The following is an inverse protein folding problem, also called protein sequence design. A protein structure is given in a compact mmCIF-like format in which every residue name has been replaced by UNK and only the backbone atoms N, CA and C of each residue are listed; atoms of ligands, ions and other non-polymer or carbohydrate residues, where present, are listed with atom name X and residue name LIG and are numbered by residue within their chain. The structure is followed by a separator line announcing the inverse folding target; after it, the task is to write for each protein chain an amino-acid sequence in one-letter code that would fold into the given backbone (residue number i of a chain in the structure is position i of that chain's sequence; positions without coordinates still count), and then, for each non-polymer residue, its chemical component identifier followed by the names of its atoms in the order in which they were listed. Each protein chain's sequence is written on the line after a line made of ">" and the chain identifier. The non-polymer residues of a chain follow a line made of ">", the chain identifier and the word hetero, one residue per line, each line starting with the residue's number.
data_IF_211492260658
#
_entry.id   IF_211492260658
#
_cell.length_a   1.000
_cell.length_b   1.000
_cell.length_c   1.000
_cell.angle_alpha   90.00
_cell.angle_beta   90.00
_cell.angle_gamma   90.00
#
_symmetry.space_group_name_H-M   'P 1'
#
loop_
_entity.id
_entity.type
_entity.pdbx_description
1 polymer ?
#
# COMPACT_ATOMS: atom_id res chain seq x y z
N UNK A 1 1.20 -22.61 26.14
CA UNK A 1 -0.07 -23.17 25.12
C UNK A 1 -1.14 -22.14 25.28
N UNK A 2 -1.88 -21.29 24.48
CA UNK A 2 -2.96 -20.10 24.61
C UNK A 2 -3.90 -20.92 24.75
N UNK A 3 -4.53 -20.97 25.77
CA UNK A 3 -6.13 -21.73 26.24
C UNK A 3 -7.22 -20.96 24.87
N UNK A 4 -7.44 -22.14 23.90
CA UNK A 4 -7.97 -21.83 22.84
C UNK A 4 -9.54 -21.69 23.68
N UNK A 5 -10.43 -20.70 23.67
CA UNK A 5 -11.70 -20.45 24.51
C UNK A 5 -12.79 -21.17 24.03
N UNK A 6 -12.47 -21.73 23.02
CA UNK A 6 -13.91 -22.48 21.87
C UNK A 6 -13.69 -24.16 21.97
N UNK A 7 -13.25 -24.49 22.71
CA UNK A 7 -13.69 -25.71 22.92
C UNK A 7 -14.08 -26.60 24.25
N UNK A 8 -15.69 -25.57 24.31
CA UNK A 8 -16.40 -25.82 25.14
C UNK A 8 -17.76 -27.12 24.34
N UNK A 9 -18.48 -27.76 24.66
CA UNK A 9 -19.04 -28.59 24.32
C UNK A 9 -20.95 -28.00 23.93
N UNK A 10 -21.09 -26.92 22.96
CA UNK A 10 -22.04 -25.99 22.60
C UNK A 10 -21.85 -24.80 21.75
N UNK A 11 -22.08 -25.78 20.63
CA UNK A 11 -21.95 -25.52 19.04
C UNK A 11 -22.04 -23.64 18.88
N UNK A 12 -21.48 -22.79 18.10
CA UNK A 12 -22.02 -21.83 17.09
C UNK A 12 -22.48 -22.85 15.87
N UNK A 13 -23.40 -23.93 15.79
CA UNK A 13 -24.04 -24.45 14.30
C UNK A 13 -24.37 -23.30 13.94
N UNK A 14 -23.70 -22.80 12.31
CA UNK A 14 -25.36 -22.19 11.96
C UNK A 14 -26.69 -22.61 11.87
N UNK A 15 -27.60 -22.04 12.82
CA UNK A 15 -28.50 -23.38 13.53
C UNK A 15 -29.35 -23.69 12.50
N UNK A 16 -29.51 -24.96 12.74
CA UNK A 16 -30.16 -25.66 11.66
C UNK A 16 -31.28 -24.83 11.06
N UNK A 17 -32.04 -23.86 11.44
CA UNK A 17 -32.93 -23.30 11.11
C UNK A 17 -31.93 -22.53 9.04
N UNK A 18 -31.06 -21.56 9.44
CA UNK A 18 -30.62 -21.08 8.40
C UNK A 18 -30.07 -21.85 7.47
N UNK A 19 -29.14 -22.94 7.74
CA UNK A 19 -28.95 -24.49 7.07
C UNK A 19 -30.17 -24.56 6.16
N UNK A 20 -31.48 -24.94 6.68
CA UNK A 20 -32.64 -25.47 6.13
C UNK A 20 -33.17 -24.49 5.06
N UNK A 21 -33.25 -23.15 5.54
CA UNK A 21 -33.88 -21.96 4.78
C UNK A 21 -32.76 -21.47 3.33
N UNK A 22 -31.27 -22.23 3.63
CA UNK A 22 -30.99 -21.95 2.39
C UNK A 22 -30.80 -22.74 0.97
N UNK A 23 -31.06 -22.20 -0.07
CA UNK A 23 -31.90 -23.24 -1.21
C UNK A 23 -30.45 -24.00 -1.67
N UNK A 24 -31.17 -25.52 -1.85
CA UNK A 24 -30.22 -26.55 -2.46
C UNK A 24 -29.98 -26.82 -4.18
N UNK A 25 -30.11 -24.85 -4.66
CA UNK A 25 -30.23 -24.42 -5.58
C UNK A 25 -28.94 -24.14 -6.13
N UNK A 26 -28.32 -24.26 -7.23
CA UNK A 26 -26.82 -23.46 -8.25
C UNK A 26 -27.32 -21.79 -7.92
N UNK A 27 -26.54 -21.39 -7.37
CA UNK A 27 -26.32 -19.33 -7.19
C UNK A 27 -25.32 -19.05 -7.79
N UNK A 28 -26.01 -17.93 -8.35
CA UNK A 28 -25.26 -16.80 -8.95
C UNK A 28 -24.52 -16.17 -7.80
N UNK A 29 -23.15 -15.47 -7.70
CA UNK A 29 -22.34 -14.46 -6.71
C UNK A 29 -21.97 -13.43 -7.48
N UNK A 30 -22.37 -12.36 -7.06
CA UNK A 30 -22.88 -10.82 -6.96
C UNK A 30 -21.51 -10.10 -6.36
N UNK A 31 -20.69 -10.62 -6.02
CA UNK A 31 -20.05 -10.09 -5.49
C UNK A 31 -19.84 -8.41 -5.90
N UNK A 32 -19.84 -7.62 -5.48
CA UNK A 32 -19.20 -5.75 -5.28
C UNK A 32 -17.71 -6.07 -5.21
N UNK A 33 -16.70 -6.94 -6.57
CA UNK A 33 -14.95 -6.97 -5.97
C UNK A 33 -14.66 -5.76 -6.94
N UNK A 34 -14.36 -3.97 -6.11
CA UNK A 34 -14.12 -3.15 -6.59
C UNK A 34 -12.58 -3.31 -7.27
N UNK A 35 -13.24 -4.15 -8.40
CA UNK A 35 -11.36 -4.03 -8.79
C UNK A 35 -11.15 -3.09 -10.03
N UNK A 36 -11.90 -2.52 -10.69
CA UNK A 36 -11.54 -1.30 -11.68
C UNK A 36 -11.00 -0.13 -10.83
N UNK A 37 -11.50 0.55 -9.88
CA UNK A 37 -11.01 1.61 -9.42
C UNK A 37 -9.50 1.03 -8.55
N UNK A 38 -9.57 0.18 -7.90
CA UNK A 38 -8.02 -0.31 -7.33
C UNK A 38 -7.02 -0.22 -8.42
N UNK A 39 -7.66 -1.17 -9.57
CA UNK A 39 -6.69 -1.13 -10.64
C UNK A 39 -6.18 0.22 -11.27
N UNK A 40 -6.88 1.01 -11.81
CA UNK A 40 -6.57 2.10 -12.20
C UNK A 40 -5.66 3.41 -11.28
N UNK A 41 -6.76 3.69 -10.26
CA UNK A 41 -5.42 4.01 -8.82
C UNK A 41 -4.06 3.30 -8.53
N UNK A 42 -3.97 2.06 -8.63
CA UNK A 42 -2.43 1.17 -8.81
C UNK A 42 -2.31 1.52 -9.59
N UNK A 43 -2.49 1.72 -10.98
CA UNK A 43 -1.38 2.10 -12.08
C UNK A 43 -1.32 3.59 -12.47
N UNK A 44 -2.09 4.02 -12.32
CA UNK A 44 -2.03 5.87 -12.21
C UNK A 44 -1.35 6.09 -11.05
N UNK A 45 -1.39 5.08 -9.67
CA UNK A 45 -0.38 5.59 -9.10
C UNK A 45 0.92 5.42 -8.90
N UNK A 46 1.54 3.86 -9.82
CA UNK A 46 3.00 3.70 -10.11
C UNK A 46 3.15 4.55 -11.17
N UNK A 47 2.57 5.19 -11.75
CA UNK A 47 2.81 5.53 -13.11
C UNK A 47 3.54 7.10 -12.67
N UNK A 48 2.76 8.05 -11.87
CA UNK A 48 3.07 9.17 -10.93
C UNK A 48 4.31 9.07 -10.45
N UNK A 49 4.52 7.97 -9.46
CA UNK A 49 5.68 7.41 -8.90
C UNK A 49 6.84 7.54 -9.83
N UNK A 50 6.21 6.82 -10.87
CA UNK A 50 7.63 6.26 -11.73
C UNK A 50 8.29 7.68 -12.68
N UNK A 51 7.44 8.61 -13.08
CA UNK A 51 7.79 9.40 -13.31
C UNK A 51 8.74 10.49 -12.30
N UNK A 52 7.26 10.79 -11.25
CA UNK A 52 8.22 11.39 -10.40
C UNK A 52 10.05 10.49 -9.33
N UNK A 53 10.28 9.48 -9.62
CA UNK A 53 11.54 9.10 -9.50
C UNK A 53 12.19 9.55 -10.65
N UNK A 54 11.85 9.53 -12.27
CA UNK A 54 12.49 9.87 -13.20
C UNK A 54 13.38 11.22 -12.89
N UNK A 55 12.35 12.02 -12.80
CA UNK A 55 12.62 13.25 -12.64
C UNK A 55 13.49 13.70 -11.43
N UNK A 56 13.12 13.32 -10.29
CA UNK A 56 14.28 13.80 -8.73
C UNK A 56 15.59 12.79 -9.56
N UNK A 57 15.68 11.61 -10.20
CA UNK A 57 17.11 11.13 -10.84
C UNK A 57 17.30 12.08 -11.77
N UNK A 58 16.88 12.49 -12.65
CA UNK A 58 17.72 13.74 -13.17
C UNK A 58 18.23 14.79 -12.88
N UNK A 59 17.98 15.04 -11.82
CA UNK A 59 18.69 16.32 -11.00
C UNK A 59 19.64 16.00 -10.23
N UNK A 60 19.25 14.49 -9.52
CA UNK A 60 20.43 14.19 -8.22
C UNK A 60 21.27 13.21 -8.48
N UNK A 61 21.24 12.50 -9.93
CA UNK A 61 22.33 11.90 -10.38
C UNK A 61 23.28 12.58 -10.74
N UNK A 62 23.00 13.30 -11.85
CA UNK A 62 24.20 14.29 -12.68
C UNK A 62 25.27 15.13 -11.74
N UNK A 63 24.82 15.50 -10.60
CA UNK A 63 25.26 16.33 -9.50
C UNK A 63 26.66 14.83 -8.53
N UNK A 64 25.67 13.70 -8.27
CA UNK A 64 26.11 12.81 -7.61
C UNK A 64 27.06 12.23 -8.71
N UNK A 65 27.30 11.86 -10.02
CA UNK A 65 28.07 11.54 -10.70
C UNK A 65 29.03 12.54 -10.78
N UNK A 66 29.18 13.76 -10.94
CA UNK A 66 30.42 15.04 -10.74
C UNK A 66 31.18 14.51 -9.54
N UNK A 67 30.28 15.26 -8.53
CA UNK A 67 30.68 14.53 -6.87
C UNK A 67 31.99 13.44 -7.10
N UNK A 68 31.43 12.26 -7.74
CA UNK A 68 32.39 10.50 -7.31
C UNK A 68 33.68 10.84 -8.57
N UNK A 69 33.32 11.31 -9.65
CA UNK A 69 34.00 11.98 -10.71
C UNK A 69 35.62 12.68 -10.38
N UNK A 70 35.20 13.64 -9.35
CA UNK A 70 36.34 14.79 -9.40
C UNK A 70 36.38 14.74 -7.38
N UNK A 71 36.22 13.28 -7.33
CA UNK A 71 36.25 13.37 -5.39
C UNK A 71 38.29 13.69 -5.04
N UNK A 72 38.13 12.61 -6.06
CA UNK A 72 40.10 12.64 -5.69
C UNK A 72 41.24 13.78 -6.67
N UNK A 73 40.56 14.64 -6.81
CA UNK A 73 41.09 15.62 -7.89
C UNK A 73 40.80 17.02 -7.76
N UNK A 74 39.84 16.88 -6.64
CA UNK A 74 39.08 18.65 -6.22
C UNK A 74 39.88 19.40 -5.12
N UNK A 75 40.25 20.45 -6.08
CA UNK A 75 41.23 21.28 -5.03
C UNK A 75 40.07 22.97 -4.84
N UNK A 76 40.27 23.29 -4.10
CA UNK A 76 39.79 24.83 -3.60
C UNK A 76 39.89 25.45 -4.85
N UNK A 77 39.13 26.38 -5.24
CA UNK A 77 38.91 27.29 -6.18
C UNK A 77 38.42 28.55 -5.62
N UNK A 78 39.37 29.06 -5.56
CA UNK A 78 39.33 30.54 -4.48
C UNK A 78 39.16 31.98 -5.67
N UNK A 79 38.73 32.07 -6.97
CA UNK A 79 38.44 32.76 -7.55
C UNK A 79 36.63 32.39 -7.83
N UNK A 80 36.01 31.18 -7.67
CA UNK A 80 34.89 30.83 -7.46
C UNK A 80 33.96 31.98 -6.23
N UNK A 81 32.64 31.99 -6.49
CA UNK A 81 32.05 32.86 -5.36
C UNK A 81 30.67 31.80 -5.31
N UNK A 82 30.67 31.55 -4.35
CA UNK A 82 29.33 31.19 -4.04
C UNK A 82 28.12 32.70 -3.70
N UNK A 83 26.96 32.80 -4.70
CA UNK A 83 26.30 34.24 -4.87
C UNK A 83 25.07 34.34 -3.71
N UNK A 84 24.50 32.54 -3.99
CA UNK A 84 23.80 32.72 -3.05
C UNK A 84 23.83 31.31 -2.15
N UNK A 85 23.38 31.00 -1.05
CA UNK A 85 23.10 29.43 -0.17
C UNK A 85 21.72 29.28 1.17
N UNK A 86 20.98 28.13 0.30
CA UNK A 86 19.91 28.20 1.44
C UNK A 86 19.90 26.42 1.95
N UNK A 87 20.02 26.18 3.05
CA UNK A 87 19.43 25.17 3.51
C UNK A 87 18.31 25.27 4.43
N UNK A 88 17.46 24.07 4.25
CA UNK A 88 16.07 23.75 4.86
C UNK A 88 16.07 22.35 5.00
N UNK A 89 15.80 22.38 6.47
CA UNK A 89 15.20 21.18 7.13
C UNK A 89 14.02 20.56 7.26
N UNK A 90 14.09 19.46 5.99
CA UNK A 90 13.03 18.93 6.11
C UNK A 90 12.66 17.73 7.05
N UNK A 91 11.29 17.36 7.31
CA UNK A 91 10.62 15.96 8.33
C UNK A 91 11.96 15.81 9.12
N UNK A 92 12.30 17.15 10.11
CA UNK A 92 13.45 17.10 11.34
C UNK A 92 14.55 16.74 10.75
N UNK A 93 14.82 15.94 9.52
CA UNK A 93 16.26 15.37 9.55
C UNK A 93 16.44 15.41 8.21
N UNK A 94 16.10 15.53 7.16
CA UNK A 94 16.36 15.98 5.63
C UNK A 94 16.76 17.21 5.33
N UNK A 95 17.95 17.39 5.29
CA UNK A 95 18.81 18.70 4.87
C UNK A 95 18.51 19.12 3.13
N UNK A 96 17.95 19.96 2.89
CA UNK A 96 18.10 20.30 1.64
C UNK A 96 18.42 21.49 1.56
N UNK A 97 19.53 21.72 0.76
CA UNK A 97 20.72 22.70 0.35
C UNK A 97 21.37 22.91 -0.95
N UNK A 98 20.78 24.41 -1.58
CA UNK A 98 20.65 24.52 -2.60
C UNK A 98 22.02 26.05 -2.33
N UNK A 99 22.73 25.75 -3.50
CA UNK A 99 23.98 26.87 -3.42
C UNK A 99 24.25 27.57 -5.43
N UNK A 100 24.19 28.70 -5.44
CA UNK A 100 24.52 28.91 -6.69
C UNK A 100 25.63 29.63 -6.49
N UNK A 101 26.81 29.24 -7.85
CA UNK A 101 28.11 29.43 -7.94
C UNK A 101 28.47 30.14 -9.32
N UNK A 102 29.44 30.98 -8.82
CA UNK A 102 29.71 31.91 -9.89
C UNK A 102 30.98 31.64 -10.05
N UNK A 103 31.45 30.92 -11.25
CA UNK A 103 32.76 30.61 -11.82
C UNK A 103 33.40 31.48 -12.78
N UNK A 104 34.60 32.45 -12.74
CA UNK A 104 35.00 33.40 -13.24
C UNK A 104 35.60 32.82 -15.01
N UNK A 105 35.61 32.96 -15.78
CA UNK A 105 36.02 32.59 -16.89
C UNK A 105 36.88 33.26 -17.85
N UNK A 106 38.15 32.70 -17.81
CA UNK A 106 39.25 32.96 -18.82
C UNK A 106 38.88 34.08 -20.01
N UNK A 107 38.10 33.96 -20.67
CA UNK A 107 36.81 34.44 -21.54
C UNK A 107 35.72 34.48 -21.53
N UNK A 108 34.95 35.73 -21.46
CA UNK A 108 33.80 35.70 -22.14
C UNK A 108 32.62 35.74 -20.74
N UNK A 109 31.33 35.41 -20.51
CA UNK A 109 30.72 36.03 -18.96
C UNK A 109 31.01 34.93 -18.31
N UNK A 110 31.16 35.03 -16.68
CA UNK A 110 31.18 34.07 -15.88
C UNK A 110 29.85 32.81 -15.56
N UNK A 111 30.29 31.68 -15.45
CA UNK A 111 29.40 30.50 -15.38
C UNK A 111 28.81 30.87 -13.96
N UNK A 112 27.59 30.84 -14.60
CA UNK A 112 26.22 30.30 -13.21
C UNK A 112 26.22 28.95 -13.06
N UNK A 113 26.43 28.22 -12.12
CA UNK A 113 25.61 26.86 -11.75
C UNK A 113 25.38 27.13 -10.86
N UNK A 114 23.97 25.84 -10.65
CA UNK A 114 23.15 25.95 -9.43
C UNK A 114 23.42 24.28 -9.14
N UNK A 115 23.96 24.37 -7.67
CA UNK A 115 24.21 23.18 -6.96
C UNK A 115 23.06 22.83 -6.09
N UNK A 116 22.51 21.78 -5.74
CA UNK A 116 21.74 20.94 -5.26
C UNK A 116 21.99 20.17 -4.09
N UNK A 117 22.09 19.77 -2.76
CA UNK A 117 22.16 18.74 -1.95
C UNK A 117 21.22 18.27 -1.20
N UNK A 118 20.94 17.04 -1.03
CA UNK A 118 20.17 16.48 -0.30
C UNK A 118 20.64 15.22 0.66
N UNK A 119 20.75 15.49 1.67
CA UNK A 119 21.00 14.27 2.63
C UNK A 119 20.46 14.35 4.30
N UNK A 120 20.19 12.99 5.06
CA UNK A 120 20.32 12.86 6.22
C UNK A 120 21.34 13.62 7.39
N UNK A 121 20.70 13.89 8.68
CA UNK A 121 21.29 14.96 9.27
C UNK A 121 20.09 15.46 10.53
N UNK A 122 20.49 14.93 11.54
CA UNK A 122 19.78 15.27 12.56
C UNK A 122 20.11 17.34 12.88
N UNK A 123 20.82 18.15 12.64
CA UNK A 123 21.48 19.46 13.03
C UNK A 123 21.43 19.87 11.81
N UNK A 124 20.97 21.24 11.76
CA UNK A 124 21.28 22.40 10.60
C UNK A 124 21.38 23.15 11.55
N UNK A 125 23.11 23.51 11.07
CA UNK A 125 23.97 24.88 11.63
C UNK A 125 24.40 25.23 10.57
N UNK A 126 24.34 26.74 10.58
CA UNK A 126 25.22 27.65 9.74
C UNK A 126 26.57 27.26 8.95
N UNK A 127 26.24 26.52 7.74
CA UNK A 127 27.68 25.87 7.11
C UNK A 127 28.31 27.00 6.45
N UNK A 128 29.71 27.06 6.46
CA UNK A 128 30.25 27.76 5.25
C UNK A 128 30.37 26.88 4.11
N UNK A 129 30.44 26.80 2.51
CA UNK A 129 30.51 25.93 1.84
C UNK A 129 31.76 27.03 0.95
N UNK A 130 32.80 25.65 0.85
CA UNK A 130 34.23 26.59 -0.08
C UNK A 130 33.85 25.57 -1.42
N UNK A 131 34.01 26.69 -2.42
CA UNK A 131 33.81 25.79 -4.22
C UNK A 131 34.92 24.93 -4.19
N UNK A 132 34.47 24.05 -4.89
CA UNK A 132 35.80 22.98 -4.99
C UNK A 132 35.77 22.08 -6.60
N UNK A 133 36.77 22.07 -7.49
CA UNK A 133 36.21 21.71 -8.53
C UNK A 133 37.79 21.02 -9.24
N UNK A 134 37.96 20.00 -10.25
CA UNK A 134 38.97 19.72 -11.03
C UNK A 134 39.78 20.60 -11.94
N UNK A 135 40.79 21.04 -11.99
CA UNK A 135 41.53 22.12 -12.43
C UNK A 135 41.46 22.31 -14.17
N UNK A 136 41.71 20.36 -14.39
CA UNK A 136 42.32 19.99 -15.90
C UNK A 136 40.28 20.02 -16.35
N UNK A 137 39.38 19.87 -15.49
CA UNK A 137 37.82 19.93 -16.05
C UNK A 137 36.92 20.94 -15.48
N UNK A 138 37.07 22.48 -15.93
CA UNK A 138 36.69 23.72 -15.35
C UNK A 138 35.14 23.10 -15.12
N UNK A 139 34.32 22.73 -16.48
CA UNK A 139 33.11 22.33 -16.23
C UNK A 139 32.19 21.25 -15.09
N UNK A 140 33.17 20.61 -14.20
CA UNK A 140 33.14 19.74 -13.16
C UNK A 140 33.33 20.88 -11.57
N UNK A 141 32.06 21.07 -11.15
CA UNK A 141 31.98 22.41 -9.90
C UNK A 141 31.49 21.55 -8.91
N UNK A 142 31.89 21.49 -7.61
CA UNK A 142 30.97 21.38 -6.91
C UNK A 142 31.27 22.22 -5.41
N UNK A 143 31.16 22.00 -4.26
CA UNK A 143 31.55 22.48 -3.13
C UNK A 143 32.01 21.09 -2.09
N UNK A 144 32.89 21.68 -1.31
CA UNK A 144 33.17 20.96 0.05
C UNK A 144 32.67 19.92 0.79
N UNK A 145 31.70 20.54 1.13
CA UNK A 145 29.76 20.26 1.85
C UNK A 145 29.41 18.69 0.82
N UNK A 146 29.43 18.91 -0.51
CA UNK A 146 29.07 18.10 -1.40
C UNK A 146 29.82 17.18 -1.53
N UNK A 147 31.28 17.02 -1.46
CA UNK A 147 32.22 16.00 -1.60
C UNK A 147 32.35 14.91 -0.03
N UNK A 148 32.56 15.94 1.39
CA UNK A 148 32.58 15.57 2.76
C UNK A 148 30.81 14.11 2.74
N UNK A 149 30.03 14.78 2.32
CA UNK A 149 28.65 14.55 2.45
C UNK A 149 27.95 13.34 1.26
N UNK A 150 29.03 13.14 0.32
CA UNK A 150 28.87 12.05 -0.72
C UNK A 150 28.09 10.64 -0.90
N UNK A 151 28.84 9.94 0.62
CA UNK A 151 28.68 8.60 1.22
C UNK A 151 27.01 9.28 1.60
N UNK A 152 27.12 9.93 2.23
CA UNK A 152 25.70 9.99 3.06
C UNK A 152 24.42 10.53 1.87
N UNK A 153 24.41 11.48 0.99
CA UNK A 153 23.86 11.76 -0.25
C UNK A 153 23.46 10.34 -0.92
N UNK A 154 24.48 9.93 -1.27
CA UNK A 154 24.59 8.49 -2.25
C UNK A 154 23.74 7.43 -1.28
N UNK A 155 23.80 7.25 -0.19
CA UNK A 155 22.57 6.31 0.65
C UNK A 155 21.37 6.90 1.56
N UNK A 156 21.11 7.84 1.36
CA UNK A 156 20.19 8.49 1.52
C UNK A 156 19.27 8.71 0.22
N UNK A 157 19.64 8.68 -1.07
CA UNK A 157 19.45 8.47 -2.22
C UNK A 157 18.91 6.75 -2.92
N UNK A 158 19.95 6.48 -2.18
CA UNK A 158 20.05 4.69 -2.57
C UNK A 158 18.65 4.04 -1.76
N UNK A 159 18.57 4.71 -0.29
CA UNK A 159 17.41 4.52 0.81
C UNK A 159 16.07 4.73 0.60
N UNK A 160 15.99 5.82 -0.27
CA UNK A 160 14.77 6.63 -0.95
C UNK A 160 13.91 5.92 -2.12
N UNK A 161 15.37 5.44 -2.83
CA UNK A 161 14.98 4.70 -4.23
C UNK A 161 14.67 3.57 -3.92
N UNK A 162 15.39 2.71 -2.58
CA UNK A 162 14.73 1.14 -2.60
C UNK A 162 13.17 1.16 -2.00
N UNK A 163 12.93 2.16 -1.19
CA UNK A 163 11.29 2.27 -0.18
C UNK A 163 10.00 2.85 -1.90
N UNK A 164 10.73 4.01 -2.29
CA UNK A 164 9.95 3.85 -3.80
C UNK A 164 9.65 2.49 -4.46
N UNK A 165 10.91 2.04 -4.66
CA UNK A 165 10.63 0.64 -5.48
C UNK A 165 9.41 -0.51 -5.09
N UNK A 166 10.06 -0.70 -3.48
CA UNK A 166 9.17 -1.41 -2.80
C UNK A 166 7.54 -1.43 -3.11
N UNK A 167 7.65 0.24 -2.54
CA UNK A 167 6.06 0.95 -2.71
C UNK A 167 5.47 0.61 -4.28
N UNK A 168 6.30 0.69 -5.20
CA UNK A 168 5.65 0.77 -6.89
C UNK A 168 5.17 -0.72 -6.83
N UNK A 169 6.54 -2.12 -6.37
CA UNK A 169 6.00 -3.21 -6.29
C UNK A 169 5.16 -3.69 -5.23
N UNK A 170 4.44 -2.88 -4.41
CA UNK A 170 3.33 -3.27 -3.51
C UNK A 170 2.11 -3.24 -4.37
N UNK A 171 2.29 -2.11 -4.85
CA UNK A 171 1.08 -1.89 -5.74
C UNK A 171 0.53 -2.52 -6.86
N UNK A 172 1.52 -3.39 -7.69
CA UNK A 172 1.35 -4.35 -8.12
C UNK A 172 0.82 -5.53 -7.65
N UNK A 173 0.80 -5.86 -6.69
CA UNK A 173 0.55 -7.09 -5.67
C UNK A 173 -1.43 -6.75 -5.43
N UNK A 174 -1.94 -5.64 -5.49
CA UNK A 174 -2.94 -5.39 -5.40
C UNK A 174 -4.24 -6.20 -6.35
N UNK A 175 -4.14 -5.33 -7.61
CA UNK A 175 -4.64 -6.21 -8.59
C UNK A 175 -4.48 -7.77 -8.76
N UNK A 176 -3.57 -8.18 -8.44
CA UNK A 176 -3.58 -9.43 -8.77
C UNK A 176 -4.34 -10.42 -7.39
N UNK A 177 -4.19 -9.34 -6.27
CA UNK A 177 -5.05 -10.19 -4.79
C UNK A 177 -6.31 -9.80 -5.43
N UNK A 178 -7.15 -8.89 -5.93
CA UNK A 178 -8.92 -8.48 -6.50
C UNK A 178 -8.38 -9.37 -7.26
N UNK A 179 -7.93 -10.04 -8.69
CA UNK A 179 -7.89 -10.64 -9.65
C UNK A 179 -8.41 -12.64 -9.18
N UNK A 180 -7.50 -12.78 -7.89
CA UNK A 180 -8.01 -13.90 -7.25
C UNK A 180 -9.29 -14.20 -6.69
N UNK A 181 -9.39 -13.07 -6.15
CA UNK A 181 -10.68 -13.25 -4.94
C UNK A 181 -12.03 -13.07 -6.53
N UNK A 182 -12.05 -12.69 -7.29
CA UNK A 182 -13.10 -12.73 -8.48
C UNK A 182 -13.07 -14.22 -8.91
N UNK A 183 -11.90 -14.83 -9.49
CA UNK A 183 -11.43 -16.08 -9.63
C UNK A 183 -12.35 -17.36 -8.65
N UNK A 184 -12.03 -17.01 -7.23
CA UNK A 184 -12.64 -17.34 -6.31
C UNK A 184 -14.35 -17.71 -6.44
N UNK A 185 -15.06 -16.07 -6.24
CA UNK A 185 -16.26 -15.81 -6.55
C UNK A 185 -16.69 -16.56 -7.60
N UNK A 186 -15.85 -16.26 -8.93
CA UNK A 186 -16.32 -17.45 -10.10
C UNK A 186 -16.50 -18.63 -10.09
N UNK A 187 -15.97 -19.29 -9.21
CA UNK A 187 -15.77 -20.52 -9.20
C UNK A 187 -16.87 -21.26 -8.31
N UNK A 188 -17.45 -20.28 -7.41
CA UNK A 188 -18.42 -20.30 -6.52
C UNK A 188 -19.61 -20.16 -7.12
N UNK A 189 -19.60 -19.49 -8.03
CA UNK A 189 -20.85 -18.94 -9.10
C UNK A 189 -21.49 -19.89 -9.98
N UNK A 190 -22.85 -20.33 -9.70
CA UNK A 190 -23.14 -21.19 -10.74
C UNK A 190 -23.43 -22.85 -9.96
N UNK A 191 -22.83 -22.92 -8.79
CA UNK A 191 -22.42 -24.14 -8.08
C UNK A 191 -23.68 -24.08 -6.51
N UNK A 192 -24.40 -25.43 -6.06
CA UNK A 192 -24.84 -25.17 -4.85
C UNK A 192 -23.80 -24.77 -3.73
N UNK A 193 -24.38 -23.67 -3.01
CA UNK A 193 -23.50 -22.86 -1.81
C UNK A 193 -24.22 -23.58 -0.41
N UNK A 194 -22.89 -23.99 0.54
CA UNK A 194 -23.45 -24.26 1.40
C UNK A 194 -23.15 -23.01 2.49
N UNK A 195 -24.20 -22.68 3.25
CA UNK A 195 -24.01 -21.96 4.06
C UNK A 195 -22.82 -22.18 5.24
N UNK A 196 -22.29 -21.45 6.18
CA UNK A 196 -21.43 -21.72 7.07
C UNK A 196 -21.09 -20.29 8.01
N UNK A 197 -20.95 -20.81 9.24
CA UNK A 197 -20.86 -19.91 10.28
C UNK A 197 -19.54 -18.88 10.19
N UNK A 198 -19.02 -18.04 10.17
CA UNK A 198 -18.22 -17.55 9.86
C UNK A 198 -17.91 -15.87 11.12
N UNK A 199 -17.03 -15.99 11.76
CA UNK A 199 -16.18 -15.26 12.88
C UNK A 199 -15.61 -14.04 12.07
N UNK A 200 -15.75 -12.66 11.57
CA UNK A 200 -15.59 -11.43 11.34
C UNK A 200 -14.94 -10.52 11.99
N UNK A 201 -13.39 -10.51 11.44
CA UNK A 201 -12.52 -10.38 12.27
C UNK A 201 -11.81 -9.00 11.73
N UNK A 202 -12.58 -8.43 10.53
CA UNK A 202 -12.15 -7.12 10.37
C UNK A 202 -13.20 -6.34 9.16
N UNK A 203 -13.89 -5.57 9.78
CA UNK A 203 -15.21 -5.54 8.08
C UNK A 203 -14.88 -3.87 7.82
N UNK A 204 -14.06 -3.99 7.23
CA UNK A 204 -13.38 -2.67 6.44
C UNK A 204 -13.50 -2.48 4.93
N UNK A 205 -12.57 -1.98 4.50
CA UNK A 205 -12.50 -1.89 2.43
C UNK A 205 -12.35 -3.55 2.29
N UNK A 206 -11.70 -4.14 3.79
CA UNK A 206 -11.32 -5.68 3.46
C UNK A 206 -11.88 -6.31 4.13
N UNK A 207 -12.65 -7.41 4.04
CA UNK A 207 -13.51 -7.96 5.43
C UNK A 207 -12.74 -9.94 5.18
N UNK A 208 -12.38 -9.44 6.60
CA UNK A 208 -11.36 -10.61 6.94
C UNK A 208 -12.33 -12.00 8.04
N UNK A 209 -12.82 -12.77 7.20
CA UNK A 209 -13.44 -13.74 7.69
C UNK A 209 -12.99 -15.21 8.12
N UNK A 210 -13.00 -15.74 8.81
CA UNK A 210 -12.71 -17.50 9.36
C UNK A 210 -14.02 -17.97 9.86
N UNK A 211 -13.92 -19.49 8.48
CA UNK A 211 -14.93 -19.79 9.11
C UNK A 211 -14.72 -20.61 10.71
N UNK A 212 -15.89 -20.92 11.27
CA UNK A 212 -15.75 -21.11 12.66
C UNK A 212 -15.78 -22.95 12.62
N UNK A 213 -16.80 -23.71 11.47
CA UNK A 213 -16.59 -24.66 11.06
C UNK A 213 -15.29 -25.63 10.94
N UNK A 214 -14.67 -24.89 9.90
CA UNK A 214 -13.48 -25.59 9.41
C UNK A 214 -11.97 -24.90 9.34
N UNK A 215 -12.11 -23.77 10.12
CA UNK A 215 -10.97 -22.60 10.59
C UNK A 215 -10.26 -21.73 9.07
N UNK A 216 -11.22 -22.19 7.91
CA UNK A 216 -10.76 -21.37 6.58
C UNK A 216 -11.08 -20.01 6.71
N UNK A 217 -9.94 -19.63 6.67
CA UNK A 217 -9.86 -17.85 6.60
C UNK A 217 -9.82 -17.17 5.08
N UNK A 218 -10.68 -16.49 4.53
CA UNK A 218 -10.90 -15.56 3.85
C UNK A 218 -10.73 -14.09 3.55
N UNK A 219 -9.47 -12.87 2.42
CA UNK A 219 -9.76 -11.83 2.69
C UNK A 219 -10.63 -11.25 1.58
N UNK A 220 -11.45 -10.56 1.18
CA UNK A 220 -12.61 -10.18 0.70
C UNK A 220 -12.82 -8.76 0.25
N UNK A 221 -12.37 -8.13 -0.90
CA UNK A 221 -12.37 -6.32 -0.79
C UNK A 221 -13.71 -6.30 -1.59
N UNK A 222 -14.32 -6.04 -0.81
CA UNK A 222 -16.09 -5.73 -0.81
C UNK A 222 -16.35 -4.49 -0.49
N UNK A 223 -15.11 -3.76 -0.42
CA UNK A 223 -16.08 -2.02 -0.12
C UNK A 223 -16.51 -1.51 1.19
N UNK A 224 -16.96 -0.45 1.33
CA UNK A 224 -17.91 0.19 2.39
C UNK A 224 -19.46 -0.11 1.88
N UNK A 225 -19.29 -1.23 0.78
CA UNK A 225 -21.05 -1.27 0.48
C UNK A 225 -21.51 -2.22 0.63
N UNK A 226 -21.87 -2.30 2.22
CA UNK A 226 -22.90 -3.45 2.69
C UNK A 226 -22.54 -3.61 4.21
N UNK A 227 -23.41 -4.03 5.27
CA UNK A 227 -23.18 -4.53 6.60
C UNK A 227 -23.07 -6.08 6.36
N UNK A 228 -22.44 -6.63 7.17
CA UNK A 228 -22.01 -7.96 6.97
C UNK A 228 -23.64 -8.53 7.63
N UNK A 229 -24.30 -9.46 7.53
CA UNK A 229 -25.34 -10.39 7.67
C UNK A 229 -24.95 -11.13 9.00
N UNK A 230 -24.84 -10.27 10.43
CA UNK A 230 -24.89 -10.86 11.49
C UNK A 230 -26.18 -11.54 12.24
N UNK A 231 -25.37 -13.00 12.12
CA UNK A 231 -26.38 -14.12 12.98
C UNK A 231 -26.43 -13.81 14.46
N UNK A 232 -25.52 -13.77 15.19
CA UNK A 232 -25.07 -13.21 16.30
C UNK A 232 -24.42 -12.50 16.72
N UNK A 233 -25.08 -11.09 17.27
CA UNK A 233 -24.51 -9.87 17.77
C UNK A 233 -23.55 -10.07 18.80
N UNK A 234 -23.84 -10.81 19.54
CA UNK A 234 -22.88 -11.14 21.26
C UNK A 234 -21.70 -11.87 20.40
N UNK A 235 -21.76 -13.02 19.74
CA UNK A 235 -20.51 -13.61 19.11
C UNK A 235 -19.77 -13.46 18.20
N UNK A 236 -20.43 -11.99 17.49
CA UNK A 236 -20.21 -11.40 16.56
C UNK A 236 -19.90 -12.54 14.98
N UNK A 237 -20.83 -13.35 15.02
CA UNK A 237 -20.73 -14.18 14.29
C UNK A 237 -21.43 -13.81 12.65
N UNK A 238 -20.76 -13.93 11.94
CA UNK A 238 -22.01 -13.41 10.56
C UNK A 238 -21.88 -14.60 9.29
N UNK A 239 -23.10 -14.79 8.62
CA UNK A 239 -23.43 -16.01 7.41
C UNK A 239 -22.15 -15.83 6.79
N UNK A 240 -21.75 -16.57 6.03
CA UNK A 240 -21.09 -16.67 4.94
C UNK A 240 -21.74 -18.18 3.89
N UNK A 241 -20.65 -18.27 2.84
CA UNK A 241 -21.10 -19.41 1.87
C UNK A 241 -19.56 -20.11 1.19
N UNK A 242 -19.79 -21.51 1.02
CA UNK A 242 -18.54 -22.08 0.67
C UNK A 242 -19.23 -22.35 -0.70
N UNK A 243 -18.08 -22.76 -1.34
CA UNK A 243 -18.62 -24.19 -2.65
C UNK A 243 -19.01 -25.31 -2.09
N UNK A 244 -19.61 -26.20 -2.94
CA UNK A 244 -19.30 -27.67 -2.34
C UNK A 244 -18.67 -28.33 -2.32
N UNK A 245 -17.14 -27.61 -3.00
CA UNK A 245 -16.05 -28.17 -2.93
C UNK A 245 -15.22 -27.92 -1.62
N UNK A 246 -15.83 -26.78 -0.74
CA UNK A 246 -15.19 -26.86 0.43
C UNK A 246 -14.54 -25.06 -0.18
N UNK A 247 -13.62 -24.41 0.49
CA UNK A 247 -12.68 -23.58 0.37
C UNK A 247 -12.91 -22.06 1.45
N UNK A 248 -12.49 -20.87 0.89
CA UNK A 248 -12.40 -19.98 1.87
C UNK A 248 -13.89 -19.78 1.80
N UNK A 249 -14.67 -19.26 3.24
CA UNK A 249 -15.39 -18.71 3.72
C UNK A 249 -15.90 -17.12 2.99
N UNK A 250 -16.83 -17.14 1.68
CA UNK A 250 -17.43 -15.83 1.02
C UNK A 250 -18.11 -15.10 2.23
N UNK A 251 -18.41 -14.10 2.72
CA UNK A 251 -19.47 -13.43 3.79
C UNK A 251 -20.81 -12.84 2.95
N UNK A 252 -21.66 -12.27 3.51
CA UNK A 252 -22.92 -12.03 3.06
C UNK A 252 -23.11 -10.89 3.71
N UNK A 253 -23.87 -10.15 3.11
CA UNK A 253 -24.28 -8.54 3.01
C UNK A 253 -25.52 -8.76 3.81
N UNK A 254 -26.35 -8.27 4.60
CA UNK A 254 -27.15 -8.28 5.71
C UNK A 254 -28.48 -8.18 4.45
N UNK A 255 -28.68 -7.70 3.50
CA UNK A 255 -29.65 -7.54 2.43
C UNK A 255 -29.47 -9.07 1.29
N UNK A 256 -28.45 -9.54 1.24
CA UNK A 256 -28.16 -10.81 0.99
C UNK A 256 -28.45 -10.40 -0.54
N UNK A 257 -27.91 -9.03 -1.00
CA UNK A 257 -27.67 -8.91 -2.81
C UNK A 257 -26.60 -9.45 -3.19
N UNK A 258 -25.64 -9.91 -2.69
CA UNK A 258 -24.61 -10.54 -3.11
C UNK A 258 -24.67 -12.08 -3.89
N UNK A 259 -26.06 -12.59 -3.55
CA UNK A 259 -26.52 -13.93 -4.54
C UNK A 259 -27.75 -13.65 -4.86
N UNK A 260 -27.84 -14.24 -5.96
CA UNK A 260 -28.93 -14.53 -6.79
C UNK A 260 -29.91 -15.35 -6.40
N UNK A 261 -30.57 -14.86 -5.42
CA UNK A 261 -31.99 -15.82 -4.29
C UNK A 261 -33.10 -14.74 -4.47
N UNK A 262 -34.35 -15.61 -4.46
CA UNK A 262 -35.42 -15.14 -4.57
C UNK A 262 -36.00 -14.42 -3.62
N UNK A 263 -36.84 -13.43 -3.94
CA UNK A 263 -37.38 -13.08 -2.30
C UNK A 263 -38.01 -13.94 -1.40
N UNK A 264 -38.77 -14.75 -2.22
CA UNK A 264 -39.04 -16.27 -0.94
C UNK A 264 -37.97 -16.57 -0.15
N UNK A 265 -36.83 -17.11 -0.64
CA UNK A 265 -35.62 -17.77 -0.27
C UNK A 265 -35.07 -16.36 0.56
N UNK A 266 -35.11 -15.24 0.52
CA UNK A 266 -34.25 -14.16 1.09
C UNK A 266 -35.40 -13.75 2.44
N UNK A 267 -36.94 -13.89 2.36
CA UNK A 267 -37.36 -13.94 3.38
C UNK A 267 -37.57 -15.23 4.47
N UNK A 268 -37.00 -16.13 3.92
CA UNK A 268 -37.04 -17.54 4.72
C UNK A 268 -35.50 -17.19 5.29
N UNK A 269 -34.61 -16.87 5.04
CA UNK A 269 -33.51 -16.49 5.56
C UNK A 269 -33.68 -15.60 6.78
N UNK A 270 -34.44 -14.81 6.44
CA UNK A 270 -34.80 -14.10 7.37
C UNK A 270 -35.13 -14.14 8.27
N UNK A 271 -36.24 -15.12 8.51
CA UNK A 271 -37.06 -15.64 8.83
C UNK A 271 -36.20 -17.07 10.21
N UNK A 272 -35.58 -17.33 9.43
CA UNK A 272 -34.39 -18.04 10.35
C UNK A 272 -33.88 -17.36 11.24
N UNK A 273 -32.91 -16.12 11.19
CA UNK A 273 -32.23 -15.53 11.58
C UNK A 273 -32.54 -15.08 12.58
N UNK A 274 -34.33 -14.23 12.68
CA UNK A 274 -35.37 -13.95 13.88
C UNK A 274 -35.96 -15.04 14.62
N UNK A 275 -35.25 -16.25 14.26
CA UNK A 275 -35.75 -17.26 15.15
C UNK A 275 -34.55 -17.45 16.04
N UNK A 276 -33.22 -17.53 15.57
CA UNK A 276 -31.78 -17.44 16.73
C UNK A 276 -32.17 -16.28 17.42
N UNK A 277 -32.30 -14.88 16.54
CA UNK A 277 -31.60 -13.95 17.70
C UNK A 277 -33.00 -13.69 19.06
N UNK A 278 -34.57 -14.69 18.66
CA UNK A 278 -35.04 -14.88 19.64
C UNK A 278 -34.65 -16.16 20.71
N UNK A 279 -34.33 -17.01 20.49
CA UNK A 279 -33.56 -18.17 21.00
C UNK A 279 -32.25 -18.09 22.45
N UNK A 280 -32.08 -17.03 21.19
CA UNK A 280 -30.45 -16.78 22.26
C UNK A 280 -30.51 -15.31 22.89
N UNK A 281 -32.05 -14.43 23.07
CA UNK A 281 -32.82 -13.48 24.12
C UNK A 281 -32.58 -14.50 25.72
#
# INVERSE_FOLDING_TARGET
>A
MPNDPWKGPGRPVLSDPIARAFPARPLRVRAPIAAWRAWLFGILGFLLFAVGMAVVSMEVVPVLATDYRIRDTAVALPKTRVESGRCQVRFFLLNDCEATLVIPQDRGPALRREVGYVFFEPSSGNRQVMPMGDPARPELTTTDLGLERFVNRAVTYGVLMALMLALCLGALFVPAAVARQKRLAAAMSGHVLNPVPARLVRAQQVWNVTSIDDGQAGAWNLGNKGEPFVVDPRGGIVLAVTGSAGGPPFPLDEKLTWLDLTEEERAAIWAARAEIQRAGR
#
